data_IF_782548889104
#
_entry.id   IF_782548889104
#
_cell.length_a   1.000
_cell.length_b   1.000
_cell.length_c   1.000
_cell.angle_alpha   90.00
_cell.angle_beta   90.00
_cell.angle_gamma   90.00
#
_symmetry.space_group_name_H-M   'P 1'
#
loop_
_entity.id
_entity.type
_entity.pdbx_description
1 polymer ?
#
# COMPACT_ATOMS: atom_id res chain seq x y z
N UNK A 1 5.53 -19.99 13.50
CA UNK A 1 5.33 -18.63 12.18
C UNK A 1 6.24 -19.89 11.17
N UNK A 2 7.22 -20.25 11.07
CA UNK A 2 8.09 -21.01 10.34
C UNK A 2 6.81 -22.23 9.87
N UNK A 3 6.62 -23.23 10.63
CA UNK A 3 6.15 -24.52 10.66
C UNK A 3 4.21 -24.24 10.18
N UNK A 4 4.11 -22.46 10.55
CA UNK A 4 2.59 -23.07 9.75
C UNK A 4 3.13 -22.18 8.17
N UNK A 5 3.63 -21.52 7.77
CA UNK A 5 4.07 -21.48 6.56
C UNK A 5 4.59 -22.87 6.05
N UNK A 6 5.33 -23.71 6.02
CA UNK A 6 5.74 -25.00 6.11
C UNK A 6 4.50 -25.53 5.55
N UNK A 7 3.87 -26.26 6.91
CA UNK A 7 2.49 -26.91 6.22
C UNK A 7 1.35 -26.22 5.12
N UNK A 8 1.66 -24.91 5.12
CA UNK A 8 0.46 -24.41 4.35
C UNK A 8 0.83 -24.53 2.67
N UNK A 9 2.32 -24.42 2.84
CA UNK A 9 3.17 -24.01 1.50
C UNK A 9 3.28 -25.54 0.79
N UNK A 10 3.23 -27.00 1.88
CA UNK A 10 3.05 -28.30 1.31
C UNK A 10 1.28 -28.63 1.01
N UNK A 11 0.20 -27.33 1.60
CA UNK A 11 -1.24 -27.86 0.79
C UNK A 11 -1.09 -27.29 -0.31
N UNK A 12 -1.28 -25.56 -0.13
CA UNK A 12 -1.81 -25.23 -1.59
C UNK A 12 -0.45 -24.07 -1.49
N UNK A 13 0.33 -23.52 -2.84
CA UNK A 13 0.37 -22.26 -3.25
C UNK A 13 0.31 -22.08 -4.67
N UNK A 14 -1.34 -21.49 -4.72
CA UNK A 14 -1.70 -20.46 -5.47
C UNK A 14 -1.80 -19.59 -5.45
N UNK A 15 -2.03 -18.80 -6.93
CA UNK A 15 -2.81 -17.73 -6.67
C UNK A 15 -4.48 -17.62 -5.91
N UNK A 16 -4.62 -16.38 -5.73
CA UNK A 16 -6.18 -15.76 -5.39
C UNK A 16 -7.44 -15.55 -5.70
N UNK A 17 -6.96 -16.58 -7.74
CA UNK A 17 -8.57 -16.69 -7.97
C UNK A 17 -9.43 -18.49 -7.63
N UNK A 18 -8.41 -18.74 -7.03
CA UNK A 18 -8.83 -19.96 -6.11
C UNK A 18 -9.16 -19.79 -4.64
N UNK A 19 -10.49 -20.40 -4.41
CA UNK A 19 -10.99 -20.20 -3.13
C UNK A 19 -9.88 -21.16 -1.74
N UNK A 20 -9.34 -20.22 -0.70
CA UNK A 20 -8.77 -20.49 0.54
C UNK A 20 -8.77 -20.03 1.47
N UNK A 21 -9.78 -20.76 2.80
CA UNK A 21 -10.02 -19.98 3.82
C UNK A 21 -9.41 -19.35 4.58
N UNK A 22 -8.05 -19.37 4.13
CA UNK A 22 -7.08 -18.50 4.95
C UNK A 22 -7.38 -16.79 4.88
N UNK A 23 -7.26 -16.56 3.55
CA UNK A 23 -7.45 -15.17 3.08
C UNK A 23 -9.07 -14.96 3.57
N UNK A 24 -10.13 -15.20 4.10
CA UNK A 24 -11.24 -14.57 4.74
C UNK A 24 -11.03 -14.50 6.14
N UNK A 25 -10.38 -15.53 6.76
CA UNK A 25 -9.90 -15.55 8.36
C UNK A 25 -8.90 -14.88 8.65
N UNK A 26 -8.05 -14.41 8.05
CA UNK A 26 -7.12 -13.59 7.99
C UNK A 26 -7.67 -11.82 7.93
N UNK A 27 -8.75 -11.49 6.56
CA UNK A 27 -9.20 -10.85 6.75
C UNK A 27 -10.01 -9.86 7.52
N UNK A 28 -10.89 -11.18 8.04
CA UNK A 28 -11.88 -10.74 8.85
C UNK A 28 -10.84 -10.62 10.35
N UNK A 29 -10.14 -11.16 10.92
CA UNK A 29 -9.41 -10.84 12.00
C UNK A 29 -8.29 -9.67 11.62
N UNK A 30 -8.17 -9.32 10.97
CA UNK A 30 -7.64 -7.93 10.74
C UNK A 30 -8.55 -6.93 10.60
N UNK A 31 -10.00 -6.61 10.34
CA UNK A 31 -11.30 -5.76 10.38
C UNK A 31 -11.79 -5.93 12.11
N UNK A 32 -11.50 -6.79 12.85
CA UNK A 32 -11.54 -6.84 14.23
C UNK A 32 -11.04 -5.82 14.60
N UNK A 33 -9.88 -5.19 14.37
CA UNK A 33 -8.92 -4.74 15.12
C UNK A 33 -8.91 -3.08 14.32
N UNK A 34 -9.79 -2.86 13.55
CA UNK A 34 -10.00 -1.69 12.75
C UNK A 34 -10.99 -1.05 13.42
N UNK A 35 -11.23 0.39 12.84
CA UNK A 35 -12.50 1.38 12.96
C UNK A 35 -13.68 0.44 12.63
N UNK A 36 -15.00 -0.05 12.94
CA UNK A 36 -15.93 0.11 12.09
C UNK A 36 -16.44 0.01 10.46
N UNK A 37 -16.03 1.04 10.54
CA UNK A 37 -15.83 1.56 8.84
C UNK A 37 -14.60 1.21 8.18
N UNK A 38 -14.24 0.41 8.55
CA UNK A 38 -12.78 -0.22 7.85
C UNK A 38 -12.62 -1.40 8.01
N UNK A 39 -13.92 -2.32 7.19
CA UNK A 39 -14.43 -3.43 6.97
C UNK A 39 -13.68 -4.53 5.86
N UNK A 40 -12.56 -3.55 5.12
CA UNK A 40 -12.85 -3.87 3.51
C UNK A 40 -11.48 -4.05 3.30
N UNK A 41 -10.26 -5.71 3.05
CA UNK A 41 -9.05 -5.68 3.13
C UNK A 41 -8.40 -6.12 1.38
N UNK A 42 -7.36 -5.04 1.25
CA UNK A 42 -7.02 -5.52 0.07
C UNK A 42 -5.50 -5.98 0.27
N UNK A 43 -4.78 -7.08 -0.08
CA UNK A 43 -3.66 -7.56 0.47
C UNK A 43 -2.45 -7.54 -0.82
N UNK A 44 -1.51 -6.70 -0.45
CA UNK A 44 -0.08 -6.24 -1.29
C UNK A 44 1.02 -7.44 -0.66
N UNK A 45 2.26 -7.37 -1.05
CA UNK A 45 3.40 -7.72 -0.61
C UNK A 45 4.21 -6.53 0.41
N UNK A 46 4.02 -5.72 -0.27
CA UNK A 46 4.57 -4.57 0.46
C UNK A 46 3.78 -2.85 0.75
N UNK A 47 4.61 -2.58 1.94
CA UNK A 47 3.97 -1.01 1.85
C UNK A 47 3.89 -0.10 0.91
N UNK A 48 5.07 -0.19 -0.03
CA UNK A 48 5.18 0.88 -1.46
C UNK A 48 3.72 0.30 -1.95
N UNK A 49 3.44 -1.11 -1.95
CA UNK A 49 2.05 -1.65 -3.17
C UNK A 49 0.76 -1.13 -2.59
N UNK A 50 1.06 -1.36 -1.00
CA UNK A 50 -0.26 -0.44 -0.03
C UNK A 50 -0.51 0.74 -0.61
N UNK A 51 0.74 1.90 -0.69
CA UNK A 51 0.28 3.16 -1.18
C UNK A 51 -0.15 3.11 -2.59
N UNK A 52 0.45 2.61 -3.00
CA UNK A 52 0.49 3.06 -4.58
C UNK A 52 -1.27 2.51 -4.65
N UNK A 53 -1.90 1.57 -4.42
CA UNK A 53 -3.09 1.31 -4.27
C UNK A 53 -4.24 2.22 -3.65
N UNK A 54 -3.46 2.65 -2.56
CA UNK A 54 -4.59 3.61 -1.78
C UNK A 54 -4.91 4.82 -2.69
N UNK A 55 -3.64 5.22 -3.04
CA UNK A 55 -3.69 6.46 -4.11
C UNK A 55 -4.49 6.15 -5.12
N UNK A 56 -4.29 5.01 -6.01
CA UNK A 56 -5.30 4.35 -7.12
C UNK A 56 -6.92 4.34 -6.92
N UNK A 57 -7.28 3.87 -5.39
CA UNK A 57 -8.58 3.90 -5.00
C UNK A 57 -8.98 5.43 -4.85
N UNK A 58 -8.23 6.25 -4.23
CA UNK A 58 -8.76 7.93 -3.80
C UNK A 58 -8.66 8.24 -5.09
N UNK A 59 -8.54 8.27 -6.12
CA UNK A 59 -8.04 8.89 -7.48
C UNK A 59 -8.93 8.27 -8.46
N UNK A 60 -9.66 7.18 -8.19
CA UNK A 60 -10.30 6.83 -8.95
C UNK A 60 -12.14 6.62 -8.32
N UNK A 61 -11.87 7.27 -6.90
CA UNK A 61 -13.51 7.65 -6.23
C UNK A 61 -13.28 9.35 -6.16
N UNK A 62 -12.71 9.84 -6.18
CA UNK A 62 -12.55 11.14 -6.18
C UNK A 62 -12.65 12.30 -7.34
N UNK A 63 -11.68 11.54 -8.40
CA UNK A 63 -11.44 12.11 -9.33
C UNK A 63 -10.22 13.02 -9.57
N UNK A 64 -10.06 13.23 -8.10
CA UNK A 64 -8.43 14.00 -8.21
C UNK A 64 -7.30 13.77 -8.10
N UNK A 65 -6.57 14.17 -8.82
CA UNK A 65 -5.07 13.91 -9.02
C UNK A 65 -4.00 14.65 -7.88
N UNK A 66 -4.43 15.73 -7.82
CA UNK A 66 -3.39 16.15 -6.46
C UNK A 66 -3.63 15.34 -4.74
N UNK A 67 -2.24 15.84 -4.65
CA UNK A 67 -1.94 14.82 -3.28
C UNK A 67 -0.93 15.61 -1.82
N UNK A 68 -1.59 15.94 -0.77
CA UNK A 68 -1.01 16.43 0.26
C UNK A 68 0.14 15.35 0.83
N UNK A 69 1.24 16.14 1.23
CA UNK A 69 1.99 15.33 1.48
C UNK A 69 2.86 15.73 3.30
N UNK A 70 3.60 15.31 4.11
CA UNK A 70 4.23 16.03 5.11
C UNK A 70 5.50 16.16 4.18
N UNK A 71 6.44 16.96 4.82
CA UNK A 71 8.15 17.40 4.57
C UNK A 71 8.61 16.55 5.12
N UNK A 72 9.56 15.89 4.30
CA UNK A 72 10.41 14.72 4.52
C UNK A 72 10.00 13.49 4.70
N UNK A 73 8.66 13.14 4.21
CA UNK A 73 7.57 12.13 4.04
C UNK A 73 8.50 10.78 3.30
N UNK A 74 8.51 9.57 3.83
CA UNK A 74 8.83 8.62 3.20
C UNK A 74 6.89 7.62 2.54
N UNK A 75 6.99 7.63 1.53
CA UNK A 75 5.65 6.94 1.04
C UNK A 75 6.05 5.57 0.49
N UNK A 76 7.45 5.19 -0.45
CA UNK A 76 7.86 4.04 -0.87
C UNK A 76 8.33 4.21 -2.14
N UNK A 77 9.09 2.97 -3.26
CA UNK A 77 9.57 3.25 -3.92
C UNK A 77 9.48 3.29 -5.56
N UNK A 78 7.94 2.93 -5.44
CA UNK A 78 7.26 2.70 -6.85
C UNK A 78 7.16 4.36 -7.29
N UNK A 79 7.44 4.35 -8.54
CA UNK A 79 7.42 5.80 -9.27
C UNK A 79 6.23 6.50 -8.77
N UNK A 80 4.86 6.21 -8.60
CA UNK A 80 3.86 7.00 -8.01
C UNK A 80 3.98 7.58 -6.68
N UNK A 81 5.03 6.83 -5.40
CA UNK A 81 5.30 7.19 -4.10
C UNK A 81 6.38 7.79 -4.19
N UNK A 82 7.55 7.56 -5.17
CA UNK A 82 8.56 8.12 -5.22
C UNK A 82 8.81 9.91 -5.13
N UNK A 83 7.70 10.41 -6.23
CA UNK A 83 7.18 11.84 -6.69
C UNK A 83 6.44 11.95 -4.84
N UNK A 84 5.95 11.43 -4.11
CA UNK A 84 5.14 11.46 -2.73
C UNK A 84 6.73 11.84 -1.82
N UNK A 85 7.57 11.43 -1.86
CA UNK A 85 8.54 10.71 -0.76
C UNK A 85 9.41 12.15 -1.04
N UNK A 86 8.94 13.23 -0.18
CA UNK A 86 9.81 14.29 -0.23
C UNK A 86 10.83 14.63 0.19
N UNK A 87 11.82 14.12 1.31
CA UNK A 87 12.55 13.77 1.74
C UNK A 87 14.20 13.66 0.64
N UNK A 88 13.38 12.85 -0.93
CA UNK A 88 14.55 12.80 -1.85
C UNK A 88 14.84 14.22 -2.48
N UNK A 89 14.11 15.31 -2.60
CA UNK A 89 14.66 16.26 -3.59
C UNK A 89 15.19 17.23 -2.69
N UNK A 90 15.18 16.73 -1.33
CA UNK A 90 16.02 17.70 -0.15
C UNK A 90 17.58 17.26 0.04
N UNK A 91 17.57 16.02 -0.04
CA UNK A 91 19.25 15.15 0.06
C UNK A 91 19.81 15.61 -1.40
N UNK A 92 19.22 15.25 -2.23
CA UNK A 92 19.93 15.49 -3.55
C UNK A 92 20.64 17.00 -3.70
N UNK A 93 22.09 17.18 -4.03
CA UNK A 93 22.39 18.54 -4.97
C UNK A 93 21.99 18.28 -6.39
N UNK A 94 20.39 17.81 -6.32
CA UNK A 94 19.94 18.05 -7.60
C UNK A 94 18.95 18.98 -7.72
N UNK A 95 18.62 19.57 -9.03
CA UNK A 95 17.64 20.86 -9.42
C UNK A 95 16.00 19.67 -9.44
N UNK A 96 15.96 18.39 -8.91
CA UNK A 96 14.87 17.95 -8.72
C UNK A 96 13.80 18.61 -7.41
N UNK A 97 12.84 18.81 -8.28
CA UNK A 97 11.56 18.93 -7.44
C UNK A 97 10.19 18.44 -7.34
N UNK A 98 9.38 17.81 -6.50
CA UNK A 98 8.40 17.12 -6.23
C UNK A 98 7.22 17.81 -7.75
N UNK A 99 6.63 16.87 -8.75
CA UNK A 99 5.73 17.30 -9.36
C UNK A 99 4.40 18.53 -8.95
N UNK A 100 3.88 18.89 -9.78
CA UNK A 100 3.15 19.93 -9.66
C UNK A 100 1.73 19.40 -8.83
N UNK A 101 1.83 18.21 -8.80
CA UNK A 101 0.43 17.59 -8.51
C UNK A 101 0.93 17.58 -6.59
N UNK A 102 2.16 17.39 -6.07
CA UNK A 102 2.27 16.97 -4.66
C UNK A 102 2.43 18.41 -4.18
N UNK A 103 1.89 18.84 -3.22
CA UNK A 103 1.83 19.73 -2.16
C UNK A 103 1.95 19.47 -1.05
N UNK A 104 3.05 20.22 -0.24
CA UNK A 104 3.65 20.04 1.06
C UNK A 104 3.49 21.04 1.88
#
# INVERSE_FOLDING_TARGET
VVTQIYKQMGACATNNRYLHDNTVILAEKLAKTLPKALEQIFYTNSGSESNDLAIRLARQYTGNYDILVLDNAYHGHLTTLFDLSTYKFKKANTDMKPPEHVHV
#
